data_IF_379720353025
#
_entry.id   IF_379720353025
#
_cell.length_a   1.000
_cell.length_b   1.000
_cell.length_c   1.000
_cell.angle_alpha   90.00
_cell.angle_beta   90.00
_cell.angle_gamma   90.00
#
_symmetry.space_group_name_H-M   'P 1'
#
loop_
_entity.id
_entity.type
_entity.pdbx_description
1 polymer ?
#
# COMPACT_ATOMS: atom_id res chain seq x y z
N UNK A 1 8.89 -14.35 -15.90
CA UNK A 1 7.06 -14.56 -15.22
C UNK A 1 6.19 -13.75 -16.37
N UNK A 2 5.38 -13.97 -17.12
CA UNK A 2 5.16 -13.13 -18.14
C UNK A 2 3.70 -12.83 -17.10
N UNK A 3 4.14 -10.85 -16.74
CA UNK A 3 2.82 -10.04 -16.13
C UNK A 3 1.60 -10.13 -17.28
N UNK A 4 0.65 -11.16 -17.22
CA UNK A 4 -0.49 -11.17 -17.76
C UNK A 4 -1.12 -9.67 -17.41
N UNK A 5 -1.23 -8.63 -18.42
CA UNK A 5 -2.05 -7.34 -17.91
C UNK A 5 -3.48 -7.98 -18.49
N UNK A 6 -4.21 -7.87 -17.18
CA UNK A 6 -5.50 -8.47 -17.60
C UNK A 6 -6.81 -8.50 -18.63
N UNK A 7 -6.88 -9.63 -19.51
CA UNK A 7 -7.50 -9.14 -20.85
C UNK A 7 -8.32 -8.15 -21.17
N UNK A 8 -9.23 -8.20 -20.32
CA UNK A 8 -10.35 -6.83 -20.23
C UNK A 8 -9.74 -5.18 -19.89
N UNK A 9 -8.80 -5.42 -19.72
CA UNK A 9 -8.13 -4.02 -19.76
C UNK A 9 -7.17 -3.78 -20.76
N UNK A 10 -6.54 -4.53 -21.56
CA UNK A 10 -5.92 -4.34 -22.74
C UNK A 10 -7.15 -4.06 -24.19
N UNK A 11 -7.98 -4.81 -23.85
CA UNK A 11 -9.11 -4.74 -24.87
C UNK A 11 -9.88 -3.15 -24.80
N UNK A 12 -10.48 -2.99 -23.87
CA UNK A 12 -10.75 -1.90 -23.62
C UNK A 12 -9.71 -0.67 -24.20
N UNK A 13 -8.67 -0.70 -23.77
CA UNK A 13 -7.55 0.20 -24.24
C UNK A 13 -7.32 0.46 -25.82
N UNK A 14 -7.33 -0.60 -26.69
CA UNK A 14 -7.01 -0.81 -28.08
C UNK A 14 -8.54 0.02 -28.73
N UNK A 15 -9.40 -0.56 -28.10
CA UNK A 15 -10.68 0.25 -28.75
C UNK A 15 -11.18 1.17 -28.45
N UNK A 16 -10.31 1.69 -27.64
CA UNK A 16 -10.37 3.55 -27.43
C UNK A 16 -9.01 4.14 -28.34
N UNK A 17 -8.18 3.52 -28.34
CA UNK A 17 -7.21 3.84 -29.31
C UNK A 17 -7.58 4.49 -30.72
N UNK A 18 -8.53 2.78 -31.56
CA UNK A 18 -9.39 3.11 -32.73
C UNK A 18 -9.91 3.86 -32.51
N UNK A 19 -11.11 4.08 -31.41
CA UNK A 19 -12.33 5.20 -31.66
C UNK A 19 -11.35 6.57 -31.45
N UNK A 20 -10.39 7.11 -30.94
CA UNK A 20 -9.38 8.10 -31.58
C UNK A 20 -8.65 8.54 -32.68
N UNK A 21 -8.34 7.01 -33.47
CA UNK A 21 -7.99 7.03 -34.67
C UNK A 21 -8.94 7.25 -35.71
N UNK A 22 -10.11 7.20 -35.57
CA UNK A 22 -11.35 7.31 -36.59
C UNK A 22 -11.78 9.18 -36.28
N UNK A 23 -11.83 9.13 -35.24
CA UNK A 23 -12.14 10.29 -34.93
C UNK A 23 -10.82 11.67 -35.66
N UNK A 24 -9.59 11.03 -35.48
CA UNK A 24 -8.34 12.20 -35.96
C UNK A 24 -8.27 12.16 -37.64
N UNK A 25 -9.19 10.84 -37.98
CA UNK A 25 -9.08 10.57 -39.28
C UNK A 25 -10.31 11.44 -40.45
N UNK A 26 -11.45 11.95 -39.53
CA UNK A 26 -12.37 12.65 -40.11
C UNK A 26 -11.99 14.21 -39.24
N UNK A 27 -12.33 15.18 -40.50
CA UNK A 27 -11.92 16.82 -40.20
C UNK A 27 -13.30 16.89 -38.97
N UNK A 28 -14.33 16.87 -39.78
CA UNK A 28 -15.57 17.40 -39.23
C UNK A 28 -15.66 16.90 -37.85
N UNK A 29 -15.58 15.68 -37.53
CA UNK A 29 -15.42 15.06 -35.94
C UNK A 29 -14.04 15.14 -34.97
N UNK A 30 -13.13 15.79 -35.62
CA UNK A 30 -12.24 16.45 -35.33
C UNK A 30 -12.24 17.57 -34.15
N UNK A 31 -12.81 18.68 -35.36
CA UNK A 31 -13.36 20.12 -35.17
C UNK A 31 -14.28 20.07 -33.87
N UNK A 32 -15.42 19.16 -33.77
CA UNK A 32 -16.10 19.23 -32.94
C UNK A 32 -15.37 18.64 -31.56
N UNK A 33 -14.39 17.52 -31.39
CA UNK A 33 -14.17 16.99 -30.33
C UNK A 33 -13.41 18.08 -30.03
N UNK A 34 -12.34 19.15 -31.17
CA UNK A 34 -11.48 20.11 -30.14
C UNK A 34 -12.11 21.04 -29.60
N UNK A 35 -13.53 21.40 -30.26
CA UNK A 35 -14.62 22.83 -29.94
C UNK A 35 -14.94 22.07 -28.04
N UNK A 36 -15.32 20.54 -28.17
CA UNK A 36 -15.91 19.93 -26.69
C UNK A 36 -14.72 20.39 -25.93
N UNK A 37 -13.47 19.90 -26.19
CA UNK A 37 -12.08 20.06 -25.06
C UNK A 37 -12.24 21.39 -25.17
N UNK A 38 -12.33 22.41 -25.69
CA UNK A 38 -12.32 24.32 -25.05
C UNK A 38 -13.24 24.50 -24.54
N UNK A 39 -14.91 23.75 -24.59
CA UNK A 39 -15.60 24.21 -23.83
C UNK A 39 -15.48 23.75 -22.62
N UNK A 40 -15.20 22.28 -22.23
CA UNK A 40 -14.34 21.84 -21.25
C UNK A 40 -13.12 22.28 -20.39
N UNK A 41 -12.22 23.22 -21.23
CA UNK A 41 -11.39 23.67 -20.56
C UNK A 41 -11.82 25.00 -20.11
N UNK A 42 -13.04 25.94 -20.38
CA UNK A 42 -13.49 26.88 -20.47
C UNK A 42 -13.96 27.15 -19.08
N UNK A 43 -14.80 25.35 -19.00
CA UNK A 43 -16.14 25.47 -17.33
C UNK A 43 -15.13 25.05 -16.28
N UNK A 44 -13.43 24.89 -16.75
CA UNK A 44 -12.58 24.21 -15.56
C UNK A 44 -12.36 25.57 -15.01
N UNK A 45 -11.87 26.53 -16.25
CA UNK A 45 -11.35 27.72 -16.05
C UNK A 45 -12.26 28.30 -14.83
N UNK A 46 -13.62 28.35 -15.38
CA UNK A 46 -14.47 29.47 -14.47
C UNK A 46 -14.60 29.15 -12.79
N UNK A 47 -14.93 27.49 -13.11
CA UNK A 47 -15.21 27.11 -11.87
C UNK A 47 -13.78 26.62 -10.81
N UNK A 48 -12.80 27.48 -11.28
CA UNK A 48 -11.30 27.55 -10.38
C UNK A 48 -10.68 26.29 -10.15
N UNK A 49 -10.97 25.57 -11.38
CA UNK A 49 -10.31 24.45 -11.11
C UNK A 49 -9.18 24.17 -11.91
N UNK A 50 -8.91 25.44 -12.73
CA UNK A 50 -7.87 25.37 -13.80
C UNK A 50 -7.22 26.52 -13.34
N UNK A 51 -5.99 26.62 -12.35
CA UNK A 51 -5.36 27.87 -12.16
C UNK A 51 -4.76 28.04 -13.18
N UNK A 52 -3.98 29.51 -13.73
CA UNK A 52 -3.28 29.89 -14.20
C UNK A 52 -1.76 30.11 -13.82
N UNK A 53 -0.82 29.87 -14.39
CA UNK A 53 0.68 29.37 -13.81
C UNK A 53 0.77 31.25 -12.61
N UNK A 54 0.38 32.02 -13.25
CA UNK A 54 0.66 33.32 -12.50
C UNK A 54 -0.12 33.84 -11.38
N UNK A 55 -1.56 32.82 -11.29
CA UNK A 55 -2.42 32.92 -10.30
C UNK A 55 -2.16 31.81 -9.37
N UNK A 56 -1.13 30.81 -9.41
CA UNK A 56 -1.03 29.71 -8.31
C UNK A 56 0.19 30.25 -7.42
N UNK A 57 -0.21 29.68 -6.25
CA UNK A 57 1.10 30.21 -5.14
C UNK A 57 2.65 29.63 -5.31
N UNK A 58 3.59 30.08 -4.47
CA UNK A 58 5.16 29.42 -5.51
C UNK A 58 5.15 28.12 -5.06
N UNK A 59 4.23 27.48 -4.20
CA UNK A 59 4.89 26.21 -3.90
C UNK A 59 3.95 25.27 -4.80
N UNK A 60 2.87 25.80 -5.25
CA UNK A 60 2.33 25.18 -6.54
C UNK A 60 2.63 25.04 -7.48
N UNK A 61 3.34 26.64 -7.89
CA UNK A 61 4.30 26.64 -9.06
C UNK A 61 5.70 26.01 -9.06
N UNK A 62 6.45 25.64 -8.19
CA UNK A 62 7.27 24.74 -8.01
C UNK A 62 7.07 23.50 -8.87
N UNK A 63 6.00 22.80 -7.82
CA UNK A 63 5.04 21.28 -8.19
C UNK A 63 5.15 21.14 -9.70
N UNK A 64 3.97 22.06 -10.13
CA UNK A 64 4.04 22.34 -11.58
C UNK A 64 5.16 22.51 -12.45
N UNK A 65 6.25 23.57 -12.07
CA UNK A 65 7.58 23.23 -12.82
C UNK A 65 8.13 21.78 -13.01
N UNK A 66 8.26 21.33 -11.96
CA UNK A 66 8.51 19.90 -11.26
C UNK A 66 8.35 18.87 -12.65
N UNK A 67 6.49 18.77 -12.82
CA UNK A 67 6.35 17.79 -13.31
C UNK A 67 6.35 18.30 -14.71
N UNK A 68 6.69 19.66 -15.39
CA UNK A 68 6.60 19.80 -16.88
C UNK A 68 8.36 19.43 -17.26
N UNK A 69 9.23 19.13 -16.23
CA UNK A 69 10.58 19.31 -16.08
C UNK A 69 10.52 17.52 -16.69
N UNK A 70 9.52 16.85 -15.78
CA UNK A 70 9.70 15.48 -15.80
C UNK A 70 8.90 15.02 -17.46
N UNK A 71 7.80 15.76 -17.30
CA UNK A 71 7.50 15.37 -18.96
C UNK A 71 8.00 15.86 -20.28
N UNK A 72 8.73 17.12 -20.17
CA UNK A 72 9.83 17.41 -20.87
C UNK A 72 11.06 16.36 -20.83
N UNK A 73 11.42 15.80 -20.01
CA UNK A 73 12.97 14.80 -20.07
C UNK A 73 11.80 13.41 -20.86
N UNK A 74 10.44 12.88 -19.78
CA UNK A 74 10.37 11.82 -20.77
C UNK A 74 9.80 12.11 -22.43
N UNK A 75 9.63 12.74 -23.00
CA UNK A 75 9.15 13.56 -23.99
C UNK A 75 10.46 13.01 -24.46
N UNK A 76 11.37 14.33 -24.71
CA UNK A 76 12.73 13.54 -25.20
C UNK A 76 13.16 12.16 -25.46
N UNK A 77 12.95 11.86 -24.05
CA UNK A 77 13.61 10.43 -24.22
C UNK A 77 12.59 9.17 -25.21
N UNK A 78 11.40 9.51 -25.63
CA UNK A 78 10.42 9.11 -26.16
C UNK A 78 10.88 9.51 -27.92
N UNK A 79 11.15 10.99 -28.02
CA UNK A 79 11.62 11.06 -29.28
C UNK A 79 13.14 10.39 -29.90
N UNK A 80 13.88 10.32 -28.89
CA UNK A 80 14.83 9.24 -29.02
C UNK A 80 14.59 8.35 -29.39
N UNK A 81 14.09 7.49 -28.61
CA UNK A 81 13.65 5.98 -28.81
C UNK A 81 12.60 5.64 -30.05
N UNK A 82 11.85 6.49 -30.23
CA UNK A 82 11.64 6.67 -31.56
C UNK A 82 12.67 6.78 -33.01
N UNK A 83 13.65 7.77 -32.95
CA UNK A 83 14.07 8.04 -33.62
C UNK A 83 15.15 6.47 -33.82
N UNK A 84 15.32 6.68 -32.74
CA UNK A 84 16.49 4.46 -32.80
C UNK A 84 15.83 3.76 -33.50
N UNK A 85 13.93 3.61 -33.03
CA UNK A 85 13.49 2.61 -33.32
C UNK A 85 13.78 2.91 -35.30
N UNK A 86 13.16 3.51 -35.43
CA UNK A 86 12.85 4.44 -36.73
C UNK A 86 14.44 3.66 -37.60
N UNK A 87 15.29 4.21 -37.02
CA UNK A 87 16.30 4.11 -37.90
C UNK A 87 16.66 2.32 -37.70
N UNK A 88 16.63 1.66 -36.73
CA UNK A 88 16.67 0.17 -36.83
C UNK A 88 15.69 -0.32 -37.99
N UNK A 89 14.41 -0.11 -37.62
CA UNK A 89 13.28 -0.54 -38.95
C UNK A 89 14.13 -0.21 -39.95
N UNK A 90 14.48 0.99 -40.58
CA UNK A 90 15.09 1.47 -41.92
C UNK A 90 16.69 0.53 -41.68
N UNK A 91 17.37 -0.01 -41.49
CA UNK A 91 18.55 -0.77 -41.70
C UNK A 91 17.92 -2.33 -41.77
N UNK A 92 16.94 -3.04 -41.21
CA UNK A 92 16.72 -3.97 -41.86
C UNK A 92 15.49 -4.29 -42.19
N UNK A 93 15.41 -3.22 -43.22
CA UNK A 93 14.23 -3.53 -44.04
C UNK A 93 14.82 -3.10 -45.52
N UNK A 94 15.90 -4.35 -46.25
CA UNK A 94 16.47 -4.16 -47.34
C UNK A 94 15.10 -3.36 -48.41
N UNK A 95 15.52 -2.32 -48.83
CA UNK A 95 15.33 -2.48 -50.19
C UNK A 95 16.37 -3.51 -51.50
N UNK A 96 15.49 -4.24 -51.95
CA UNK A 96 15.68 -4.88 -52.96
C UNK A 96 16.85 -4.36 -53.75
N UNK A 97 17.98 -4.08 -54.39
CA UNK A 97 18.62 -4.31 -55.17
C UNK A 97 20.40 -3.84 -54.97
N UNK A 98 20.95 -5.10 -55.06
CA UNK A 98 22.71 -5.35 -56.19
C UNK A 98 23.46 -4.76 -54.62
N UNK A 99 23.63 -6.23 -54.27
CA UNK A 99 25.53 -6.23 -54.16
C UNK A 99 26.25 -5.22 -53.60
N UNK A 100 27.39 -4.98 -52.31
CA UNK A 100 28.75 -4.63 -52.44
C UNK A 100 28.88 -5.71 -50.78
N UNK A 101 29.85 -5.91 -50.67
CA UNK A 101 31.07 -6.25 -49.65
C UNK A 101 30.76 -7.09 -47.94
N UNK A 102 31.15 -7.83 -47.90
CA UNK A 102 31.51 -8.54 -46.36
C UNK A 102 32.42 -7.81 -45.94
N UNK A 103 31.81 -7.56 -44.53
CA UNK A 103 32.41 -6.25 -43.61
C UNK A 103 33.27 -7.54 -42.67
N UNK A 104 34.34 -8.52 -41.91
CA UNK A 104 34.96 -9.02 -40.99
C UNK A 104 34.86 -8.05 -40.24
N UNK A 105 34.21 -7.45 -38.96
CA UNK A 105 34.24 -6.77 -37.85
C UNK A 105 33.29 -6.29 -36.65
N UNK A 106 32.60 -7.92 -36.71
CA UNK A 106 31.75 -7.57 -35.39
C UNK A 106 31.75 -8.81 -34.39
N UNK A 107 33.27 -8.72 -33.76
CA UNK A 107 32.77 -9.70 -32.59
C UNK A 107 32.92 -8.87 -31.41
N UNK A 108 31.62 -8.91 -30.72
CA UNK A 108 31.24 -8.43 -29.34
C UNK A 108 30.45 -7.14 -29.23
N UNK A 109 29.71 -6.98 -28.42
CA UNK A 109 29.29 -7.82 -26.87
C UNK A 109 27.97 -8.20 -26.70
N UNK A 110 28.02 -9.83 -26.65
CA UNK A 110 27.13 -10.73 -25.92
C UNK A 110 27.24 -9.93 -24.56
N UNK A 111 28.06 -9.61 -23.79
CA UNK A 111 27.53 -9.29 -22.39
C UNK A 111 27.11 -8.09 -21.59
N UNK A 112 27.32 -7.34 -22.51
CA UNK A 112 26.46 -5.89 -21.49
C UNK A 112 24.90 -5.81 -22.15
N UNK A 113 24.39 -6.72 -23.22
CA UNK A 113 23.17 -6.89 -23.61
C UNK A 113 22.46 -7.53 -22.11
N UNK A 114 23.51 -8.73 -21.55
CA UNK A 114 22.66 -9.17 -20.22
C UNK A 114 22.69 -8.56 -19.25
N UNK A 115 23.78 -7.25 -18.87
CA UNK A 115 23.48 -6.91 -18.03
C UNK A 115 22.54 -5.63 -17.99
N UNK A 116 22.21 -5.02 -19.43
CA UNK A 116 21.29 -3.88 -19.21
C UNK A 116 19.60 -4.92 -19.59
N UNK A 117 19.48 -5.79 -19.60
CA UNK A 117 18.55 -7.03 -19.16
C UNK A 117 18.05 -7.36 -17.91
N UNK A 118 19.45 -7.68 -17.06
CA UNK A 118 19.00 -7.56 -15.66
C UNK A 118 18.60 -6.21 -15.55
N UNK A 119 19.34 -5.04 -15.30
CA UNK A 119 18.71 -3.96 -14.64
C UNK A 119 17.15 -3.61 -15.41
N UNK A 120 16.83 -3.64 -16.67
CA UNK A 120 15.20 -3.26 -16.92
C UNK A 120 14.94 -4.47 -16.57
N UNK A 121 14.90 -5.50 -15.93
CA UNK A 121 14.55 -6.76 -15.19
C UNK A 121 13.92 -6.44 -13.71
N UNK A 122 14.92 -5.45 -13.27
CA UNK A 122 14.58 -4.81 -11.90
C UNK A 122 14.01 -3.48 -11.85
N UNK A 123 14.32 -2.68 -13.21
CA UNK A 123 13.63 -1.65 -13.11
C UNK A 123 11.95 -1.86 -13.07
N UNK A 124 11.65 -2.80 -13.71
CA UNK A 124 10.31 -3.48 -13.89
C UNK A 124 9.95 -3.81 -12.54
N UNK A 125 10.57 -4.27 -11.85
CA UNK A 125 10.28 -5.13 -10.82
C UNK A 125 10.09 -3.91 -9.85
N UNK A 126 10.62 -3.11 -9.73
CA UNK A 126 10.50 -1.48 -8.54
C UNK A 126 9.41 -0.94 -9.07
N UNK A 127 9.00 -0.97 -9.90
CA UNK A 127 7.72 -0.11 -10.95
C UNK A 127 6.56 -0.94 -10.65
N UNK A 128 6.50 -2.16 -11.06
CA UNK A 128 5.34 -3.07 -10.49
C UNK A 128 5.12 -3.39 -8.43
N UNK A 129 6.32 -2.63 -7.76
CA UNK A 129 6.38 -2.49 -6.28
C UNK A 129 5.40 -1.25 -5.97
N UNK A 130 5.79 -0.28 -6.87
CA UNK A 130 5.57 1.42 -7.03
C UNK A 130 4.21 1.50 -7.05
N UNK A 131 3.29 0.70 -7.94
CA UNK A 131 2.08 0.25 -8.16
C UNK A 131 1.09 0.08 -7.18
N UNK A 132 1.71 -1.35 -7.19
CA UNK A 132 1.04 -2.19 -5.82
C UNK A 132 0.72 -1.17 -4.80
N UNK A 133 2.15 -0.63 -3.98
CA UNK A 133 1.75 0.61 -3.37
C UNK A 133 0.75 1.82 -3.35
N UNK A 134 0.47 2.10 -4.62
CA UNK A 134 -0.16 3.45 -5.04
C UNK A 134 -1.54 2.56 -4.50
N UNK A 135 -1.94 1.29 -5.19
CA UNK A 135 -2.87 0.63 -5.29
C UNK A 135 -3.66 0.85 -3.60
N UNK A 136 -2.73 -0.12 -3.13
CA UNK A 136 -2.74 -0.12 -1.51
C UNK A 136 -3.38 1.20 -0.66
N UNK A 137 -2.12 2.31 -1.49
CA UNK A 137 -2.19 3.67 -0.58
C UNK A 137 -4.35 4.25 -1.16
N UNK A 138 -4.31 3.99 -2.31
CA UNK A 138 -5.48 4.13 -2.86
C UNK A 138 -7.28 3.62 -2.21
N UNK A 139 -6.74 2.33 -1.81
CA UNK A 139 -7.99 1.25 -0.82
C UNK A 139 -7.77 1.92 0.53
N UNK A 140 -6.87 2.55 1.39
CA UNK A 140 -6.42 3.20 2.62
C UNK A 140 -7.21 4.36 2.78
N UNK A 141 -6.61 5.18 1.52
CA UNK A 141 -7.44 6.91 1.37
C UNK A 141 -9.52 5.98 1.15
N UNK A 142 -9.91 5.65 0.50
CA UNK A 142 -11.28 4.96 0.46
C UNK A 142 -11.67 4.76 1.78
N UNK A 143 -11.09 3.63 2.94
CA UNK A 143 -11.52 3.08 3.37
C UNK A 143 -11.31 4.41 5.03
N UNK A 144 -10.42 5.12 4.93
CA UNK A 144 -10.29 6.76 5.83
C UNK A 144 -11.83 7.41 5.72
N UNK A 145 -11.47 7.82 3.81
CA UNK A 145 -12.65 8.28 3.69
C UNK A 145 -14.23 7.87 3.70
N UNK A 146 -14.21 7.12 4.27
CA UNK A 146 -15.63 6.07 4.27
C UNK A 146 -15.86 6.22 5.92
N UNK A 147 -14.80 6.14 6.73
CA UNK A 147 -14.88 6.63 8.38
C UNK A 147 -14.76 7.52 8.50
N UNK A 148 -14.60 8.48 7.81
CA UNK A 148 -15.01 10.03 7.87
C UNK A 148 -16.34 10.72 7.76
N UNK A 149 -17.06 9.37 6.82
CA UNK A 149 -18.57 9.43 6.55
C UNK A 149 -19.44 9.69 7.49
N UNK A 150 -18.78 8.81 8.61
CA UNK A 150 -19.57 8.54 9.87
C UNK A 150 -20.30 9.61 10.17
N UNK A 151 -21.20 10.32 10.86
CA UNK A 151 -21.66 11.64 11.32
C UNK A 151 -20.91 11.60 12.78
N UNK A 152 -20.35 12.48 12.42
CA UNK A 152 -19.57 13.53 14.18
C UNK A 152 -20.71 13.10 15.34
N UNK A 153 -22.05 13.34 14.93
CA UNK A 153 -23.06 13.12 15.92
C UNK A 153 -22.78 12.36 16.87
N UNK A 154 -22.52 10.50 16.65
CA UNK A 154 -22.89 9.56 17.17
C UNK A 154 -21.43 9.63 18.27
N UNK A 155 -20.64 10.35 18.13
CA UNK A 155 -19.23 10.21 19.44
C UNK A 155 -19.78 11.34 21.07
N UNK A 156 -20.58 12.30 20.24
CA UNK A 156 -20.72 12.89 21.90
C UNK A 156 -22.21 12.48 22.49
N UNK A 157 -22.63 11.44 21.98
CA UNK A 157 -24.16 10.91 22.55
C UNK A 157 -23.82 9.66 22.94
N UNK A 158 -22.50 9.27 22.85
CA UNK A 158 -21.92 7.75 23.88
C UNK A 158 -20.89 8.18 25.15
N UNK A 159 -22.00 8.02 26.16
CA UNK A 159 -21.10 7.41 27.84
C UNK A 159 -20.53 9.26 28.18
N UNK A 160 -21.40 9.77 28.86
CA UNK A 160 -20.90 11.11 29.93
C UNK A 160 -19.67 10.23 30.97
N UNK A 161 -19.43 8.82 31.22
CA UNK A 161 -18.88 8.21 31.71
C UNK A 161 -17.21 7.88 31.22
N UNK A 162 -16.57 8.93 31.94
CA UNK A 162 -15.15 9.13 31.65
C UNK A 162 -14.36 7.98 31.74
N UNK A 163 -14.48 6.79 32.51
CA UNK A 163 -13.53 5.95 32.72
C UNK A 163 -13.96 4.69 31.51
N UNK A 164 -15.70 4.51 31.09
CA UNK A 164 -15.64 4.20 29.74
C UNK A 164 -15.08 4.83 28.62
N UNK A 165 -14.71 5.70 28.83
CA UNK A 165 -13.89 6.53 27.49
C UNK A 165 -12.82 6.14 27.15
N UNK A 166 -11.79 6.08 28.88
CA UNK A 166 -10.57 5.73 29.01
C UNK A 166 -10.51 4.42 28.44
N UNK A 167 -11.08 3.30 28.80
CA UNK A 167 -10.65 2.31 28.18
C UNK A 167 -10.86 1.59 26.89
N UNK A 168 -12.10 1.95 26.33
CA UNK A 168 -12.23 2.14 24.97
C UNK A 168 -11.45 2.49 23.87
N UNK A 169 -10.53 3.92 24.13
CA UNK A 169 -9.67 4.31 24.11
C UNK A 169 -8.12 3.54 24.27
N UNK A 170 -8.15 2.81 25.16
CA UNK A 170 -6.79 2.00 25.45
C UNK A 170 -6.81 0.72 24.45
N UNK A 171 -8.39 0.39 24.48
CA UNK A 171 -8.54 -1.01 23.07
C UNK A 171 -8.31 -1.06 22.10
N UNK A 172 -8.79 0.44 21.92
CA UNK A 172 -8.18 0.99 20.33
C UNK A 172 -6.70 0.91 20.24
N UNK A 173 -5.91 1.89 20.84
CA UNK A 173 -5.17 2.05 20.93
C UNK A 173 -3.58 0.93 20.81
N UNK A 174 -3.85 -0.45 21.67
CA UNK A 174 -3.12 -1.40 22.36
C UNK A 174 -3.67 -2.70 21.98
N UNK A 175 -5.04 -2.62 21.13
CA UNK A 175 -5.21 -4.32 20.39
C UNK A 175 -4.31 -4.65 19.18
N UNK A 176 -4.40 -6.19 19.00
CA UNK A 176 -3.06 -6.84 17.36
C UNK A 176 -3.79 -5.71 16.37
N UNK A 177 -4.90 -5.12 16.26
CA UNK A 177 -4.96 -4.58 14.87
C UNK A 177 -4.52 -3.07 14.98
N UNK A 178 -4.28 -3.01 16.10
CA UNK A 178 -3.25 -1.74 16.34
C UNK A 178 -1.70 -1.46 15.71
N UNK A 179 -1.53 -2.67 15.63
CA UNK A 179 0.24 -2.95 15.38
C UNK A 179 0.82 -2.17 14.31
N UNK A 180 1.84 -1.62 14.36
CA UNK A 180 2.74 -0.29 13.80
C UNK A 180 2.15 0.81 13.23
N UNK A 181 1.21 1.12 13.51
CA UNK A 181 0.41 3.02 13.19
C UNK A 181 0.06 3.94 14.66
N UNK A 182 0.08 3.16 15.62
CA UNK A 182 -0.35 3.72 16.65
C UNK A 182 0.05 4.34 17.74
N UNK A 183 -0.10 5.18 18.49
CA UNK A 183 0.64 5.33 20.11
C UNK A 183 1.97 4.47 20.26
N UNK A 184 1.59 3.02 19.74
CA UNK A 184 2.43 2.05 20.60
C UNK A 184 3.56 1.58 19.40
N UNK A 185 3.79 2.59 18.22
CA UNK A 185 4.61 3.07 17.79
C UNK A 185 5.72 3.54 18.22
N UNK A 186 5.37 4.52 18.69
CA UNK A 186 5.70 5.87 18.69
C UNK A 186 6.68 5.43 20.09
N UNK A 187 6.27 4.55 21.05
CA UNK A 187 7.11 4.29 22.30
C UNK A 187 8.00 3.10 21.83
N UNK A 188 7.31 2.03 20.91
CA UNK A 188 8.93 1.17 20.08
C UNK A 188 9.69 1.49 19.51
N UNK A 189 9.24 3.22 18.79
CA UNK A 189 10.53 4.12 17.89
C UNK A 189 10.97 4.87 18.57
N UNK A 190 10.70 5.08 20.25
CA UNK A 190 11.47 5.73 21.27
C UNK A 190 12.45 4.56 21.94
N UNK A 191 12.51 3.34 21.96
CA UNK A 191 12.83 1.90 22.82
C UNK A 191 13.86 1.95 21.73
N UNK A 192 13.91 1.59 20.33
CA UNK A 192 14.45 1.14 19.16
C UNK A 192 15.79 2.36 19.40
N UNK A 193 15.04 4.27 19.01
CA UNK A 193 15.85 4.97 18.89
C UNK A 193 16.87 5.17 19.77
N UNK A 194 16.83 4.96 21.42
CA UNK A 194 17.24 4.79 22.65
C UNK A 194 18.63 3.62 22.18
N UNK A 195 17.96 2.01 21.71
CA UNK A 195 18.95 1.20 21.64
C UNK A 195 20.42 2.00 21.02
N UNK A 196 19.59 2.38 19.70
CA UNK A 196 20.44 2.50 18.36
C UNK A 196 21.48 3.67 18.38
N UNK A 197 21.09 4.61 20.01
CA UNK A 197 22.32 5.39 20.28
C UNK A 197 22.97 5.22 21.19
N UNK A 198 22.44 3.83 22.07
CA UNK A 198 23.54 3.68 23.02
C UNK A 198 24.88 2.21 21.98
N UNK A 199 24.42 1.83 21.16
CA UNK A 199 25.24 1.66 20.11
C UNK A 199 25.69 2.13 19.32
N UNK A 200 25.51 2.90 18.93
CA UNK A 200 26.26 3.94 18.20
C UNK A 200 27.03 5.03 18.79
N UNK A 201 26.97 4.59 20.02
CA UNK A 201 28.25 5.27 20.92
C UNK A 201 29.25 4.29 20.92
N UNK A 202 29.06 3.23 20.83
CA UNK A 202 30.06 2.01 21.11
C UNK A 202 29.86 1.25 22.69
N UNK A 203 28.67 1.57 22.89
CA UNK A 203 27.86 -0.02 23.75
C UNK A 203 27.37 -0.79 23.33
N UNK A 204 27.34 -1.90 23.80
CA UNK A 204 26.95 -3.14 23.60
C UNK A 204 25.41 -3.31 24.01
N UNK A 205 24.39 -3.84 23.65
CA UNK A 205 23.42 -4.61 24.22
C UNK A 205 23.04 -6.12 23.16
N UNK A 206 23.60 -6.75 24.59
CA UNK A 206 24.02 -8.54 23.76
C UNK A 206 22.38 -9.52 24.80
N UNK A 207 21.99 -8.91 25.70
CA UNK A 207 20.91 -9.87 26.14
C UNK A 207 19.43 -9.04 26.04
N UNK A 208 18.04 -9.27 26.19
CA UNK A 208 16.99 -8.91 26.26
C UNK A 208 16.59 -7.85 27.40
N UNK A 209 17.19 -8.59 28.91
CA UNK A 209 18.14 -8.14 30.19
C UNK A 209 18.52 -6.55 30.44
N UNK A 210 20.07 -6.63 29.25
CA UNK A 210 20.63 -5.60 29.18
C UNK A 210 19.52 -4.19 28.74
N UNK A 211 19.05 -5.23 27.47
CA UNK A 211 17.60 -3.92 26.68
C UNK A 211 17.19 -3.12 27.77
N UNK A 212 15.97 -4.33 28.15
CA UNK A 212 15.60 -3.44 29.38
C UNK A 212 16.02 -2.30 30.58
N UNK A 213 17.20 -2.78 30.76
CA UNK A 213 17.67 -1.74 31.89
C UNK A 213 18.21 -0.52 31.30
N UNK A 214 18.80 -0.63 29.92
CA UNK A 214 19.25 0.97 29.03
C UNK A 214 18.34 1.56 29.25
N UNK A 215 16.54 1.08 28.52
CA UNK A 215 15.72 1.24 28.10
C UNK A 215 15.26 2.29 29.73
N UNK A 216 15.18 1.76 30.63
CA UNK A 216 14.52 1.97 31.81
C UNK A 216 15.17 3.24 32.48
N UNK A 217 16.99 3.04 32.13
CA UNK A 217 18.03 4.29 32.50
C UNK A 217 17.66 5.37 31.92
N UNK A 218 17.54 5.22 30.68
CA UNK A 218 17.24 6.64 29.47
C UNK A 218 16.06 6.64 29.01
N UNK A 219 14.93 6.38 29.52
CA UNK A 219 13.40 6.48 29.46
C UNK A 219 12.71 6.41 30.54
N UNK A 220 12.60 6.64 31.61
CA UNK A 220 12.06 6.58 32.75
C UNK A 220 10.43 6.66 32.88
N UNK A 221 10.21 7.83 31.92
CA UNK A 221 8.62 7.80 31.62
C UNK A 221 8.09 6.45 30.82
N UNK A 222 8.75 5.82 30.29
CA UNK A 222 8.39 4.07 30.12
C UNK A 222 8.57 3.36 31.20
N UNK A 223 7.78 2.52 31.45
CA UNK A 223 7.65 1.22 32.37
C UNK A 223 7.88 -0.14 31.34
N UNK A 224 9.12 -0.31 31.98
CA UNK A 224 9.13 -1.66 30.79
C UNK A 224 9.50 -3.05 31.73
N UNK A 225 8.44 -3.73 31.88
CA UNK A 225 8.26 -5.15 32.51
C UNK A 225 9.16 -6.35 31.93
N UNK A 226 10.00 -6.86 32.07
CA UNK A 226 10.36 -8.37 31.62
C UNK A 226 9.69 -9.34 32.33
N UNK A 227 9.13 -10.04 31.57
CA UNK A 227 8.38 -11.36 31.59
C UNK A 227 9.22 -12.33 31.47
N UNK A 228 9.45 -13.46 32.70
CA UNK A 228 10.05 -14.74 31.70
C UNK A 228 8.41 -15.96 31.98
N UNK A 229 9.64 -16.64 31.25
CA UNK A 229 8.70 -18.27 30.68
C UNK A 229 7.83 -18.88 32.08
N UNK A 230 8.21 -18.87 33.19
CA UNK A 230 8.13 -19.36 34.20
C UNK A 230 6.58 -18.20 35.09
N UNK A 231 6.82 -16.85 34.89
CA UNK A 231 5.34 -16.39 35.30
C UNK A 231 4.47 -16.36 34.40
N UNK A 232 4.77 -16.74 33.37
CA UNK A 232 3.68 -17.08 32.57
C UNK A 232 2.94 -18.18 32.66
N UNK A 233 3.99 -19.32 33.08
CA UNK A 233 3.01 -20.57 33.35
C UNK A 233 1.92 -20.32 35.08
N UNK A 234 2.81 -19.65 35.64
CA UNK A 234 2.38 -19.78 37.17
C UNK A 234 1.15 -18.75 36.55
N UNK A 235 0.83 -17.82 35.60
CA UNK A 235 -0.32 -16.74 35.69
C UNK A 235 -1.03 -17.49 34.82
N UNK A 236 -0.73 -18.52 33.88
CA UNK A 236 -1.57 -19.61 33.11
C UNK A 236 -2.59 -20.47 34.20
N UNK A 237 -1.46 -21.17 34.87
CA UNK A 237 -2.04 -21.90 35.82
C UNK A 237 -3.36 -21.20 37.12
N UNK A 238 -2.68 -19.72 37.12
CA UNK A 238 -3.71 -19.07 38.23
C UNK A 238 -5.33 -19.08 37.41
N UNK A 239 -4.85 -18.37 36.45
CA UNK A 239 -6.23 -18.27 34.71
C UNK A 239 -6.99 -19.29 35.30
N UNK A 240 -6.45 -21.07 34.86
CA UNK A 240 -7.07 -21.93 34.71
C UNK A 240 -7.50 -22.48 35.86
N UNK A 241 -7.30 -22.08 37.28
CA UNK A 241 -7.37 -22.50 38.65
C UNK A 241 -8.88 -21.63 39.06
N UNK A 242 -8.77 -19.90 38.66
CA UNK A 242 -10.00 -19.16 38.70
C UNK A 242 -10.53 -18.91 37.56
N UNK A 243 -11.34 -19.90 36.25
CA UNK A 243 -11.70 -19.50 35.23
C UNK A 243 -13.31 -19.41 35.57
N UNK A 244 -13.80 -19.72 36.56
CA UNK A 244 -15.18 -19.89 36.98
C UNK A 244 -15.41 -18.60 37.53
N UNK A 245 -14.42 -17.73 38.08
CA UNK A 245 -14.54 -15.88 38.51
C UNK A 245 -14.06 -14.93 37.39
N UNK A 246 -13.37 -15.69 36.32
CA UNK A 246 -13.19 -14.58 35.29
C UNK A 246 -14.41 -14.40 34.18
N UNK A 247 -15.05 -13.43 34.59
CA UNK A 247 -16.23 -12.69 33.44
C UNK A 247 -15.67 -12.64 32.52
N UNK A 248 -16.28 -12.60 31.39
CA UNK A 248 -15.85 -12.71 29.98
C UNK A 248 -16.39 -11.30 29.87
N UNK A 249 -15.33 -10.59 29.16
CA UNK A 249 -15.89 -9.33 28.99
C UNK A 249 -17.35 -9.15 28.13
N UNK A 250 -18.02 -7.99 28.57
CA UNK A 250 -19.52 -7.73 27.74
C UNK A 250 -18.76 -6.85 26.70
N UNK A 251 -18.98 -7.96 25.41
CA UNK A 251 -18.99 -7.37 24.32
C UNK A 251 -17.41 -8.01 23.53
N UNK A 252 -16.77 -8.30 24.13
CA UNK A 252 -15.94 -9.27 22.99
C UNK A 252 -16.48 -11.07 22.75
N UNK A 253 -16.02 -10.11 21.23
CA UNK A 253 -16.87 -11.22 20.05
C UNK A 253 -17.43 -12.43 20.42
N UNK A 254 -18.77 -12.70 20.60
CA UNK A 254 -19.10 -13.79 20.34
C UNK A 254 -18.97 -14.61 18.89
N UNK A 255 -17.58 -15.38 19.03
CA UNK A 255 -17.08 -15.75 17.85
C UNK A 255 -18.17 -17.25 17.83
N UNK A 256 -18.75 -17.25 16.33
CA UNK A 256 -19.57 -18.31 15.92
C UNK A 256 -18.73 -19.53 15.58
N UNK A 257 -18.39 -20.88 15.68
CA UNK A 257 -18.29 -21.51 15.13
C UNK A 257 -18.94 -22.69 14.47
N UNK A 258 -18.82 -22.49 13.11
CA UNK A 258 -19.73 -23.43 12.12
C UNK A 258 -19.04 -24.57 11.96
N UNK A 259 -19.66 -25.42 12.30
CA UNK A 259 -19.25 -27.11 12.07
C UNK A 259 -20.22 -27.91 11.19
N UNK A 260 -19.80 -28.06 10.20
CA UNK A 260 -20.63 -29.24 9.26
C UNK A 260 -20.22 -30.75 9.40
N UNK A 261 -21.38 -31.80 9.38
CA UNK A 261 -20.93 -33.26 9.61
C UNK A 261 -21.38 -33.72 8.42
N UNK A 262 -20.66 -34.32 7.90
CA UNK A 262 -20.23 -35.56 6.49
C UNK A 262 -21.87 -35.99 6.66
N UNK A 263 -21.95 -36.77 7.80
CA UNK A 263 -22.97 -37.76 8.34
C UNK A 263 -24.13 -36.67 8.57
N UNK A 264 -24.52 -35.48 8.32
CA UNK A 264 -25.98 -34.92 8.30
C UNK A 264 -25.49 -33.50 7.25
N UNK A 265 -25.55 -34.01 5.91
CA UNK A 265 -25.36 -32.49 4.84
C UNK A 265 -26.01 -31.82 4.73
N UNK A 266 -27.35 -31.95 5.40
CA UNK A 266 -28.54 -31.04 5.62
C UNK A 266 -28.53 -29.94 7.23
N UNK A 267 -27.09 -30.28 8.05
CA UNK A 267 -27.60 -30.07 9.26
C UNK A 267 -25.88 -28.85 9.80
N UNK A 268 -26.35 -27.77 10.12
CA UNK A 268 -25.20 -26.94 10.18
C UNK A 268 -24.99 -26.59 11.67
N UNK A 269 -23.99 -27.59 12.57
CA UNK A 269 -24.35 -26.67 13.89
C UNK A 269 -23.78 -25.94 13.94
N UNK A 270 -23.90 -24.58 14.86
CA UNK A 270 -23.27 -22.82 15.05
C UNK A 270 -23.05 -23.31 16.62
N UNK A 271 -21.90 -23.27 17.30
CA UNK A 271 -21.70 -23.04 18.33
C UNK A 271 -20.74 -21.72 18.76
N UNK A 272 -22.01 -21.09 19.78
CA UNK A 272 -20.99 -19.64 20.16
C UNK A 272 -19.90 -19.75 21.53
N UNK A 273 -18.55 -19.43 20.60
CA UNK A 273 -17.45 -19.45 21.00
C UNK A 273 -17.15 -18.30 22.91
N UNK A 274 -18.27 -18.30 23.53
CA UNK A 274 -18.19 -17.78 24.49
C UNK A 274 -18.23 -19.10 26.01
N UNK A 275 -17.88 -20.67 25.67
CA UNK A 275 -17.72 -21.41 26.28
C UNK A 275 -16.29 -22.40 25.29
N UNK A 276 -15.65 -22.81 26.26
CA UNK A 276 -14.60 -23.10 25.73
C UNK A 276 -14.41 -24.73 26.08
N UNK A 277 -15.80 -25.22 25.78
CA UNK A 277 -16.27 -26.79 25.58
C UNK A 277 -16.01 -27.19 24.72
N UNK A 278 -15.57 -29.06 24.93
CA UNK A 278 -15.27 -29.99 23.58
C UNK A 278 -15.88 -29.92 22.66
N UNK A 279 -15.72 -30.40 21.56
CA UNK A 279 -16.21 -30.88 20.43
C UNK A 279 -17.77 -31.15 19.98
N UNK A 280 -17.95 -31.91 21.13
CA UNK A 280 -19.76 -32.36 20.79
C UNK A 280 -21.28 -31.63 21.51
N UNK A 281 -20.94 -30.72 21.88
CA UNK A 281 -21.99 -29.93 22.79
C UNK A 281 -22.06 -28.77 23.90
N UNK A 282 -22.40 -27.73 23.68
CA UNK A 282 -22.69 -26.54 24.76
C UNK A 282 -23.62 -26.42 25.43
N UNK A 283 -23.91 -27.47 26.38
CA UNK A 283 -25.59 -27.58 27.33
C UNK A 283 -25.33 -26.28 28.78
N UNK A 284 -25.88 -24.83 27.93
CA UNK A 284 -26.05 -23.60 28.54
C UNK A 284 -26.79 -22.93 27.97
#
# INVERSE_FOLDING_TARGET
MHLQVPVKISVLWEAEKARLSRIKNDPIKLAEYKEKERLRYLKKKEKGLRKSIKEMTPREQRITRKKWRKYSTDYRQKQSLNRNTSNFVRQNTSSSTSDTAKDPGAIRPKIENKQLKKMNDVMSKLNSQRQKYKRIKKQFKKAIKSVEKIPKTSIEDISEDVTKKKELVTKALFGEAGHGKGAPDGVGAICKRTADQVIARGGDITDFKDFAAVVRERCPSIQVNVIEECEIDQMNALINKNSFKLVVFKGTLSVHQVTGSAYFPNQLKIKSLSCFCDSDGCDH
#
